data_IF_253937570587
#
_entry.id   IF_253937570587
#
_cell.length_a   1.000
_cell.length_b   1.000
_cell.length_c   1.000
_cell.angle_alpha   90.00
_cell.angle_beta   90.00
_cell.angle_gamma   90.00
#
_symmetry.space_group_name_H-M   'P 1'
#
loop_
_entity.id
_entity.type
_entity.pdbx_description
1 polymer ?
#
# COMPACT_ATOMS: atom_id res chain seq x y z
N UNK A 1 1.64 96.07 14.19
CA UNK A 1 2.77 96.65 14.01
C UNK A 1 4.03 96.66 13.48
N UNK A 2 4.15 97.65 12.39
CA UNK A 2 4.89 98.03 11.16
C UNK A 2 6.28 97.93 11.97
N UNK A 3 7.51 97.75 10.87
CA UNK A 3 7.68 97.35 9.93
C UNK A 3 9.05 96.67 9.26
N UNK A 4 9.97 96.26 8.36
CA UNK A 4 10.65 96.88 7.39
C UNK A 4 11.08 95.43 6.24
N UNK A 5 10.65 95.84 4.81
CA UNK A 5 10.78 96.64 4.04
C UNK A 5 12.43 96.69 3.45
N UNK A 6 11.88 96.43 2.13
CA UNK A 6 13.36 97.36 1.11
C UNK A 6 14.26 95.52 0.75
N UNK A 7 13.97 95.76 -0.59
CA UNK A 7 13.72 95.76 -1.83
C UNK A 7 14.89 95.13 -3.04
N UNK A 8 14.17 94.82 -4.14
CA UNK A 8 14.57 95.23 -5.53
C UNK A 8 15.56 94.45 -6.34
N UNK A 9 15.19 93.75 -7.13
CA UNK A 9 15.08 93.81 -8.46
C UNK A 9 16.57 93.89 -9.19
N UNK A 10 17.07 93.22 -10.29
CA UNK A 10 16.54 92.24 -11.94
C UNK A 10 17.94 92.32 -12.05
N UNK A 11 18.44 90.85 -12.84
CA UNK A 11 18.97 90.99 -13.97
C UNK A 11 18.75 89.36 -14.72
N UNK A 12 17.97 89.60 -15.82
CA UNK A 12 17.65 88.45 -16.85
C UNK A 12 19.01 87.94 -17.30
N UNK A 13 18.04 86.08 -17.90
CA UNK A 13 18.48 85.50 -19.17
C UNK A 13 17.65 84.50 -18.93
N UNK A 14 17.51 83.97 -20.47
CA UNK A 14 16.48 83.37 -21.24
C UNK A 14 16.55 81.58 -20.72
N UNK A 15 15.68 80.46 -20.64
CA UNK A 15 14.87 79.63 -21.28
C UNK A 15 15.75 78.06 -21.06
N UNK A 16 16.29 77.73 -20.35
CA UNK A 16 15.55 76.12 -21.42
C UNK A 16 15.39 75.21 -20.56
N UNK A 17 14.24 74.03 -21.72
CA UNK A 17 13.32 72.85 -20.65
C UNK A 17 14.28 71.96 -20.31
N UNK A 18 14.39 71.61 -18.65
CA UNK A 18 14.68 70.15 -18.36
C UNK A 18 13.16 69.99 -17.45
N UNK A 19 12.96 69.11 -18.07
CA UNK A 19 11.76 68.04 -17.43
C UNK A 19 12.79 67.04 -16.34
N UNK A 20 12.23 66.50 -14.94
CA UNK A 20 13.17 66.37 -14.19
C UNK A 20 13.42 64.38 -14.48
N UNK A 21 14.53 64.05 -13.84
CA UNK A 21 15.18 63.04 -14.15
C UNK A 21 14.12 62.06 -14.01
N UNK A 22 13.30 61.03 -14.32
CA UNK A 22 12.34 59.93 -13.86
C UNK A 22 13.59 58.67 -13.88
N UNK A 23 13.61 58.48 -11.99
CA UNK A 23 14.35 56.70 -11.45
C UNK A 23 14.06 56.46 -12.78
N UNK A 24 14.27 55.11 -13.93
CA UNK A 24 14.01 54.00 -14.34
C UNK A 24 14.80 52.81 -13.42
N UNK A 25 13.67 52.57 -12.83
CA UNK A 25 13.42 51.28 -11.78
C UNK A 25 14.10 50.17 -13.20
N UNK A 26 14.87 49.28 -13.21
CA UNK A 26 15.01 48.32 -13.84
C UNK A 26 14.33 47.27 -13.31
N UNK A 27 12.82 46.82 -13.82
CA UNK A 27 12.80 45.51 -13.89
C UNK A 27 13.53 44.52 -14.04
N UNK A 28 14.77 43.78 -14.04
CA UNK A 28 15.07 42.56 -13.55
C UNK A 28 13.71 41.73 -13.65
N UNK A 29 12.95 41.02 -14.69
CA UNK A 29 12.03 40.25 -14.24
C UNK A 29 13.46 38.85 -14.45
N UNK A 30 13.69 38.04 -13.32
CA UNK A 30 14.52 37.31 -12.67
C UNK A 30 13.60 36.18 -13.71
N UNK A 31 13.47 35.90 -14.44
CA UNK A 31 13.00 34.88 -14.80
C UNK A 31 12.98 33.67 -13.84
N UNK A 32 12.21 33.09 -13.13
CA UNK A 32 12.09 31.80 -12.57
C UNK A 32 12.82 30.63 -13.87
N UNK A 33 13.84 30.68 -13.95
CA UNK A 33 14.26 29.27 -14.60
C UNK A 33 13.93 27.81 -14.07
N UNK A 34 12.34 27.70 -13.85
CA UNK A 34 11.83 26.02 -13.50
C UNK A 34 12.93 25.21 -13.82
N UNK A 35 13.71 24.86 -13.05
CA UNK A 35 14.72 23.47 -12.54
C UNK A 35 14.27 22.85 -13.98
N UNK A 36 14.89 22.74 -15.09
CA UNK A 36 14.70 21.23 -16.09
C UNK A 36 14.71 20.50 -14.80
N UNK A 37 14.14 19.40 -14.53
CA UNK A 37 14.73 17.80 -14.24
C UNK A 37 15.90 17.53 -14.74
N UNK A 38 16.83 17.05 -14.28
CA UNK A 38 17.88 16.52 -14.49
C UNK A 38 17.29 14.63 -15.09
N UNK A 39 17.45 14.46 -16.64
CA UNK A 39 16.53 12.93 -16.84
C UNK A 39 17.75 12.12 -16.80
N UNK A 40 18.50 11.95 -15.75
CA UNK A 40 19.45 10.93 -15.54
C UNK A 40 18.74 10.81 -14.22
N UNK A 41 17.85 11.38 -12.97
CA UNK A 41 17.06 11.15 -11.96
C UNK A 41 15.59 10.83 -12.61
N UNK A 42 15.27 9.72 -11.28
CA UNK A 42 13.78 9.55 -11.53
C UNK A 42 13.16 10.79 -10.76
N UNK A 43 11.86 10.89 -11.11
CA UNK A 43 10.99 11.99 -10.79
C UNK A 43 9.83 11.82 -11.07
N UNK A 44 8.29 12.90 -10.13
CA UNK A 44 7.13 12.73 -10.02
C UNK A 44 6.95 13.67 -11.42
N UNK A 45 5.93 12.80 -12.22
CA UNK A 45 5.49 13.48 -13.31
C UNK A 45 4.19 14.35 -13.61
N UNK A 46 3.16 13.57 -12.43
CA UNK A 46 2.09 13.71 -12.03
C UNK A 46 1.35 12.90 -10.62
N UNK A 47 0.84 14.41 -9.99
CA UNK A 47 0.02 13.32 -8.74
C UNK A 47 -1.50 13.96 -9.00
N UNK A 48 -1.95 13.32 -8.93
CA UNK A 48 -3.68 13.23 -9.01
C UNK A 48 -4.31 12.86 -7.35
N UNK A 49 -5.64 13.24 -6.64
CA UNK A 49 -6.09 12.64 -6.04
C UNK A 49 -7.41 12.40 -5.81
N UNK A 50 -7.81 11.53 -4.92
CA UNK A 50 -9.31 11.28 -4.88
C UNK A 50 -9.70 12.33 -3.90
N UNK A 51 -10.92 12.62 -4.40
CA UNK A 51 -11.63 13.28 -3.42
C UNK A 51 -12.73 12.19 -2.35
N UNK A 52 -13.05 13.90 -1.60
CA UNK A 52 -13.95 13.00 -0.32
C UNK A 52 -15.27 12.00 -0.74
N UNK A 53 -15.14 10.53 -0.46
CA UNK A 53 -16.34 10.21 -0.82
C UNK A 53 -17.00 9.12 0.70
N UNK A 54 -18.13 9.70 0.91
CA UNK A 54 -18.75 9.27 2.30
C UNK A 54 -18.77 7.55 2.63
N UNK A 55 -17.81 6.56 3.27
CA UNK A 55 -17.57 5.41 3.24
C UNK A 55 -19.11 5.02 3.67
N UNK A 56 -20.40 4.99 4.48
CA UNK A 56 -21.35 4.84 4.31
C UNK A 56 -22.40 4.98 3.06
N UNK A 57 -22.06 5.84 2.36
CA UNK A 57 -22.81 6.20 0.83
C UNK A 57 -22.40 5.13 0.20
N UNK A 58 -20.83 5.02 -0.30
CA UNK A 58 -19.60 4.07 -0.94
C UNK A 58 -20.71 2.45 -0.58
N UNK A 59 -20.05 1.81 0.64
CA UNK A 59 -20.30 0.63 0.73
C UNK A 59 -22.18 0.55 0.53
N UNK A 60 -23.28 1.61 1.12
CA UNK A 60 -24.42 0.91 0.91
C UNK A 60 -25.26 0.95 -0.50
N UNK A 61 -24.38 1.98 -1.36
CA UNK A 61 -24.35 1.60 -2.75
C UNK A 61 -24.72 0.68 -3.44
N UNK A 62 -22.74 -0.06 -2.99
CA UNK A 62 -23.12 -1.49 -3.47
C UNK A 62 -23.55 -2.82 -2.53
N UNK A 63 -23.58 -2.27 -1.58
CA UNK A 63 -24.46 -3.64 -0.29
C UNK A 63 -25.35 -2.30 0.30
N UNK A 64 -26.85 -2.44 0.01
CA UNK A 64 -27.99 -1.76 0.88
C UNK A 64 -28.07 -2.06 2.50
N UNK A 65 -27.49 -1.29 3.01
CA UNK A 65 -27.74 -2.00 5.19
C UNK A 65 -26.59 -2.40 5.67
N UNK A 66 -25.28 -2.82 4.99
CA UNK A 66 -24.00 -3.11 5.40
C UNK A 66 -23.19 -2.19 6.43
N UNK A 67 -23.68 -0.81 6.04
CA UNK A 67 -22.94 0.43 7.41
C UNK A 67 -24.14 1.19 7.76
N UNK A 68 -23.81 1.30 8.81
CA UNK A 68 -26.01 2.24 9.86
C UNK A 68 -24.71 2.81 9.86
N UNK A 69 -23.34 3.10 10.51
CA UNK A 69 -22.37 4.32 10.76
C UNK A 69 -21.08 4.63 10.66
N UNK A 70 -20.69 5.11 9.65
CA UNK A 70 -19.71 5.59 9.03
C UNK A 70 -18.75 6.08 10.34
N UNK A 71 -19.20 6.78 11.16
CA UNK A 71 -18.38 7.44 11.84
C UNK A 71 -17.60 8.93 11.54
N UNK A 72 -18.21 8.87 9.56
CA UNK A 72 -17.47 10.02 8.99
C UNK A 72 -16.48 9.88 8.23
N UNK A 73 -16.25 8.73 8.41
CA UNK A 73 -14.69 8.14 7.69
C UNK A 73 -15.32 8.20 5.56
N UNK A 74 -14.48 8.93 5.22
CA UNK A 74 -14.43 8.92 4.16
C UNK A 74 -13.74 7.39 3.07
N UNK A 75 -14.12 7.04 1.89
CA UNK A 75 -13.58 5.99 1.23
C UNK A 75 -12.49 6.01 1.69
N UNK A 76 -11.26 5.27 2.11
CA UNK A 76 -9.73 5.03 1.82
C UNK A 76 -9.49 3.69 1.49
N UNK A 77 -8.73 3.06 1.92
CA UNK A 77 -8.05 1.81 1.98
C UNK A 77 -7.65 1.73 0.23
N UNK A 78 -8.00 2.26 -0.71
CA UNK A 78 -8.21 1.77 -2.04
C UNK A 78 -6.53 1.86 -2.39
N UNK A 79 -5.85 2.27 -1.77
CA UNK A 79 -4.12 2.36 -1.80
C UNK A 79 -3.48 1.07 -1.62
N UNK A 80 -4.20 -0.30 -0.86
CA UNK A 80 -3.84 -1.55 -0.80
C UNK A 80 -2.93 -2.21 -1.98
N UNK A 81 -3.56 -1.95 -3.16
CA UNK A 81 -2.99 -1.86 -4.28
C UNK A 81 -3.61 -1.55 -5.37
N UNK A 82 -2.91 -1.56 -6.59
CA UNK A 82 -3.05 -0.78 -8.22
C UNK A 82 -2.59 -1.92 -9.29
N UNK A 83 -3.69 -1.96 -10.16
CA UNK A 83 -3.26 -2.90 -11.23
C UNK A 83 -3.97 -2.38 -12.61
N UNK A 84 -3.48 -2.57 -13.75
CA UNK A 84 -3.79 -1.66 -14.92
C UNK A 84 -5.22 -2.40 -15.58
N UNK A 85 -6.06 -1.53 -16.02
CA UNK A 85 -6.95 -1.86 -16.06
C UNK A 85 -7.38 -1.56 -17.70
N UNK A 86 -6.19 -1.99 -18.18
CA UNK A 86 -5.89 -1.90 -19.97
C UNK A 86 -6.48 -0.73 -21.09
N UNK A 87 -6.82 0.22 -20.12
CA UNK A 87 -6.96 1.76 -20.47
C UNK A 87 -6.07 2.73 -20.04
N UNK A 88 -5.27 3.47 -20.51
CA UNK A 88 -4.42 4.46 -20.33
C UNK A 88 -4.96 5.13 -19.35
N UNK A 89 -4.24 5.53 -18.00
CA UNK A 89 -4.69 6.49 -16.38
C UNK A 89 -5.98 5.38 -15.89
N UNK A 90 -6.61 4.23 -16.39
CA UNK A 90 -7.55 3.20 -15.58
C UNK A 90 -6.59 2.05 -15.15
N UNK A 91 -6.94 2.14 -13.75
CA UNK A 91 -6.61 0.83 -12.69
C UNK A 91 -7.83 0.38 -12.01
N UNK A 92 -7.80 -0.87 -11.31
CA UNK A 92 -8.54 -1.30 -10.09
C UNK A 92 -7.57 -1.77 -9.43
N UNK A 93 -8.08 -0.75 -8.59
CA UNK A 93 -7.73 -0.76 -7.26
C UNK A 93 -8.76 -1.79 -6.03
N UNK A 94 -7.86 -1.94 -4.98
CA UNK A 94 -8.68 -2.82 -3.79
C UNK A 94 -8.80 -2.01 -2.40
N UNK A 95 -9.65 -2.23 -1.62
CA UNK A 95 -9.69 -2.12 -0.01
C UNK A 95 -9.03 -2.95 0.76
N UNK A 96 -8.10 -2.56 2.07
CA UNK A 96 -8.25 -3.50 2.96
C UNK A 96 -9.10 -3.55 3.73
N UNK A 97 -8.89 -4.32 5.10
CA UNK A 97 -10.34 -4.51 5.81
C UNK A 97 -11.37 -3.49 6.29
N UNK A 98 -10.88 -2.07 6.07
CA UNK A 98 -11.66 -1.12 6.56
C UNK A 98 -10.92 -0.46 7.75
N UNK A 99 -11.48 0.94 8.34
CA UNK A 99 -11.23 1.75 8.48
C UNK A 99 -10.72 1.10 10.31
N UNK A 100 -9.62 1.12 10.63
CA UNK A 100 -8.97 0.69 12.07
C UNK A 100 -7.76 1.38 12.72
N UNK A 101 -7.54 0.60 14.06
CA UNK A 101 -6.45 1.37 14.93
C UNK A 101 -6.51 0.68 16.39
N UNK A 102 -5.52 1.24 16.69
CA UNK A 102 -4.86 0.83 17.95
C UNK A 102 -5.47 1.80 19.42
N UNK A 103 -5.93 1.67 20.17
CA UNK A 103 -6.07 2.32 21.27
C UNK A 103 -5.66 1.67 22.93
N UNK A 104 -4.63 2.32 23.56
CA UNK A 104 -4.28 1.33 24.58
C UNK A 104 -5.08 1.56 26.15
N UNK A 105 -5.71 0.69 26.33
CA UNK A 105 -7.11 -0.01 27.70
C UNK A 105 -6.17 -0.53 28.49
N UNK A 106 -6.08 -0.65 29.51
CA UNK A 106 -5.57 -1.24 30.69
C UNK A 106 -3.80 -1.56 30.51
N UNK A 107 -2.68 -0.93 29.37
CA UNK A 107 -1.99 -1.24 29.63
C UNK A 107 -1.72 -2.25 28.13
N UNK A 108 -3.06 -2.59 27.51
CA UNK A 108 -3.16 -3.42 26.72
C UNK A 108 -3.21 -2.78 24.82
N UNK A 109 -2.72 -3.06 23.99
CA UNK A 109 -3.13 -2.41 22.85
C UNK A 109 -4.52 -3.32 22.41
N UNK A 110 -5.63 -2.85 21.87
CA UNK A 110 -6.75 -3.09 20.92
C UNK A 110 -6.71 -2.60 20.03
N UNK A 111 -7.31 -3.56 19.39
CA UNK A 111 -7.22 -3.50 17.50
C UNK A 111 -9.14 -2.68 17.54
N UNK A 112 -9.57 -1.81 17.07
CA UNK A 112 -10.46 -1.30 16.90
C UNK A 112 -10.79 -1.48 15.13
N UNK A 113 -12.36 -1.44 15.21
CA UNK A 113 -13.05 -1.46 13.88
C UNK A 113 -14.12 -0.60 13.95
N UNK A 114 -13.54 0.56 13.55
CA UNK A 114 -14.99 1.53 13.90
C UNK A 114 -16.00 1.13 12.92
N UNK A 115 -16.14 0.78 11.60
CA UNK A 115 -17.41 0.46 10.51
C UNK A 115 -17.32 -0.97 10.91
N UNK A 116 -17.60 -1.89 11.68
CA UNK A 116 -17.73 -3.04 11.42
C UNK A 116 -18.45 -3.95 10.61
N UNK A 117 -19.28 -3.42 9.70
CA UNK A 117 -20.48 -3.72 8.41
C UNK A 117 -19.39 -3.48 6.95
N UNK A 118 -18.29 -2.46 7.42
CA UNK A 118 -17.79 -2.14 6.07
C UNK A 118 -17.42 -3.94 5.17
N UNK A 119 -17.28 -3.54 3.92
CA UNK A 119 -17.06 -4.82 3.44
C UNK A 119 -15.92 -4.38 2.12
N UNK A 120 -15.09 -4.75 2.44
CA UNK A 120 -13.83 -4.35 1.41
C UNK A 120 -14.37 -4.96 -0.18
N UNK A 121 -14.27 -3.60 -1.19
CA UNK A 121 -14.45 -3.62 -2.57
C UNK A 121 -13.12 -3.51 -3.70
N UNK A 122 -13.45 -4.36 -4.56
CA UNK A 122 -11.97 -3.74 -5.81
C UNK A 122 -13.02 -2.59 -6.49
N UNK A 123 -12.41 -1.67 -6.81
CA UNK A 123 -12.46 -0.36 -6.83
C UNK A 123 -11.90 0.02 -8.61
N UNK A 124 -12.85 0.91 -9.19
CA UNK A 124 -12.36 0.73 -10.43
C UNK A 124 -11.84 2.33 -10.83
N UNK A 125 -10.85 2.60 -11.06
CA UNK A 125 -10.56 4.00 -10.76
C UNK A 125 -9.64 4.80 -12.24
N UNK A 126 -9.98 6.11 -12.04
CA UNK A 126 -9.26 6.71 -13.67
C UNK A 126 -8.43 8.26 -13.06
N UNK A 127 -7.31 8.12 -13.05
CA UNK A 127 -6.70 9.30 -13.22
C UNK A 127 -6.91 10.11 -14.46
N UNK A 128 -7.61 11.25 -14.16
CA UNK A 128 -7.98 12.78 -14.85
C UNK A 128 -7.45 13.62 -14.21
N UNK A 129 -6.49 14.40 -14.99
CA UNK A 129 -5.46 15.59 -14.84
C UNK A 129 -4.78 15.26 -13.39
N UNK A 130 -5.07 16.04 -12.25
CA UNK A 130 -4.79 16.20 -10.44
C UNK A 130 -5.56 15.44 -10.26
N UNK A 131 -6.95 15.01 -10.58
CA UNK A 131 -8.40 14.16 -10.06
C UNK A 131 -8.48 12.18 -10.29
N UNK A 132 -8.37 11.70 -9.17
CA UNK A 132 -8.82 10.30 -9.07
C UNK A 132 -10.14 9.91 -9.11
N UNK A 133 -10.90 9.46 -10.22
CA UNK A 133 -11.70 9.44 -10.39
C UNK A 133 -12.53 8.09 -10.35
N UNK A 134 -13.58 7.38 -9.22
CA UNK A 134 -14.15 5.97 -9.37
C UNK A 134 -14.82 6.41 -10.64
N UNK A 135 -14.92 5.19 -11.41
CA UNK A 135 -15.53 4.43 -12.31
C UNK A 135 -16.81 3.68 -12.38
N UNK A 136 -15.94 2.61 -11.05
CA UNK A 136 -16.94 1.55 -10.91
C UNK A 136 -16.52 0.76 -9.78
N UNK A 137 -17.69 0.15 -9.17
CA UNK A 137 -16.88 -0.87 -7.96
C UNK A 137 -17.76 -1.84 -7.49
N UNK A 138 -17.08 -2.57 -7.19
CA UNK A 138 -17.65 -4.38 -7.10
C UNK A 138 -17.19 -4.85 -5.46
N UNK A 139 -18.49 -5.43 -4.90
CA UNK A 139 -18.55 -5.28 -3.48
C UNK A 139 -18.01 -6.95 -3.35
N UNK A 140 -17.31 -7.26 -2.70
CA UNK A 140 -16.81 -8.89 -2.19
C UNK A 140 -18.29 -9.79 -1.38
N UNK A 141 -18.49 -10.69 -2.20
CA UNK A 141 -19.92 -11.61 -1.52
C UNK A 141 -19.69 -12.66 -1.24
N UNK A 142 -19.99 -13.31 -0.02
CA UNK A 142 -20.10 -14.88 -0.03
C UNK A 142 -20.89 -15.62 -1.36
N UNK A 143 -20.95 -16.90 -1.09
CA UNK A 143 -21.66 -17.72 -1.81
C UNK A 143 -23.28 -17.22 -2.04
N UNK A 144 -23.84 -16.95 -1.18
CA UNK A 144 -24.84 -16.79 -0.63
C UNK A 144 -25.27 -15.02 -0.73
N UNK A 145 -24.53 -14.12 -1.52
CA UNK A 145 -24.23 -12.99 -1.77
C UNK A 145 -24.30 -11.78 -0.48
N UNK A 146 -23.99 -12.37 0.70
CA UNK A 146 -23.52 -11.57 1.91
C UNK A 146 -22.60 -10.77 1.63
N UNK A 147 -22.17 -9.75 2.17
CA UNK A 147 -20.62 -9.04 2.41
C UNK A 147 -19.69 -10.10 3.06
N UNK A 148 -18.63 -9.75 2.43
CA UNK A 148 -17.94 -10.14 3.02
C UNK A 148 -16.95 -9.27 3.52
N UNK A 149 -17.00 -8.75 5.27
CA UNK A 149 -16.17 -8.05 5.98
C UNK A 149 -14.74 -8.00 6.23
N UNK A 150 -14.21 -6.60 6.56
CA UNK A 150 -12.97 -6.77 6.98
C UNK A 150 -12.57 -7.11 8.66
N UNK A 151 -13.67 -7.65 8.92
CA UNK A 151 -13.39 -8.43 10.11
C UNK A 151 -12.30 -9.42 10.34
N UNK A 152 -11.62 -9.87 12.09
CA UNK A 152 -10.91 -10.91 11.56
C UNK A 152 -11.52 -12.33 11.43
N UNK A 153 -10.39 -13.49 11.28
CA UNK A 153 -11.54 -14.95 10.96
C UNK A 153 -11.41 -15.28 12.48
N UNK A 154 -10.40 -15.60 12.99
CA UNK A 154 -10.45 -16.90 14.14
C UNK A 154 -9.85 -16.24 15.30
N UNK A 155 -10.40 -16.68 16.53
CA UNK A 155 -10.39 -16.00 17.94
C UNK A 155 -8.96 -16.93 18.33
N UNK A 156 -8.01 -16.11 18.86
CA UNK A 156 -6.46 -16.98 19.37
C UNK A 156 -5.44 -17.09 18.32
N UNK A 157 -5.94 -16.88 17.09
CA UNK A 157 -5.03 -16.93 15.77
C UNK A 157 -4.91 -15.36 15.12
N UNK A 158 -6.17 -14.82 15.23
CA UNK A 158 -6.01 -12.93 14.28
C UNK A 158 -5.72 -12.25 16.10
N UNK A 159 -5.74 -10.99 15.67
CA UNK A 159 -6.28 -9.68 16.32
C UNK A 159 -7.46 -9.99 17.15
N UNK A 160 -8.33 -9.36 18.11
CA UNK A 160 -9.30 -9.45 18.77
C UNK A 160 -9.82 -8.07 18.00
N UNK A 161 -10.99 -8.20 17.60
CA UNK A 161 -11.68 -7.11 17.18
C UNK A 161 -12.51 -6.19 18.19
N UNK A 162 -12.74 -4.88 18.36
CA UNK A 162 -12.73 -3.90 18.81
C UNK A 162 -13.94 -2.74 18.40
N UNK A 163 -14.79 -2.06 19.42
CA UNK A 163 -15.95 -1.37 19.01
C UNK A 163 -14.44 -0.13 18.44
N UNK A 164 -15.06 1.08 17.98
CA UNK A 164 -14.02 2.52 17.86
C UNK A 164 -13.50 2.96 18.86
N UNK A 165 -14.20 2.82 20.18
CA UNK A 165 -13.46 3.37 21.36
C UNK A 165 -13.04 2.65 22.44
N UNK A 166 -12.28 1.36 21.61
CA UNK A 166 -11.60 -0.37 22.50
C UNK A 166 -12.97 -0.84 23.25
N UNK A 167 -13.78 -0.78 23.52
CA UNK A 167 -14.65 -1.03 25.17
C UNK A 167 -15.50 -2.09 24.81
N UNK A 168 -16.05 -2.19 23.28
CA UNK A 168 -16.43 -3.79 22.99
C UNK A 168 -15.93 -4.19 22.38
N UNK A 169 -16.07 -5.49 22.46
CA UNK A 169 -15.48 -6.86 21.70
C UNK A 169 -16.33 -7.16 20.91
N UNK A 170 -15.68 -7.26 19.46
CA UNK A 170 -16.40 -7.62 18.25
C UNK A 170 -16.54 -8.96 18.34
N UNK A 171 -17.72 -9.61 17.80
CA UNK A 171 -17.42 -10.86 16.73
C UNK A 171 -16.10 -11.01 15.71
N UNK A 172 -15.59 -12.00 15.49
CA UNK A 172 -14.53 -12.59 14.27
C UNK A 172 -15.84 -13.17 13.37
N UNK A 173 -15.76 -13.05 12.17
CA UNK A 173 -16.13 -13.41 11.08
C UNK A 173 -15.35 -14.02 9.66
N UNK A 174 -15.86 -15.36 9.92
CA UNK A 174 -15.10 -16.44 8.90
C UNK A 174 -14.95 -16.54 7.95
N UNK A 175 -15.86 -15.16 7.13
CA UNK A 175 -15.76 -14.96 5.83
C UNK A 175 -14.51 -13.49 5.57
N UNK A 176 -14.37 -13.11 6.66
CA UNK A 176 -13.97 -11.85 6.38
C UNK A 176 -12.42 -11.98 5.92
N UNK A 177 -11.84 -10.27 5.11
CA UNK A 177 -10.66 -10.83 4.56
C UNK A 177 -10.30 -9.13 5.01
N UNK A 178 -8.62 -9.36 5.02
CA UNK A 178 -8.28 -8.34 4.67
C UNK A 178 -6.86 -8.28 3.41
N UNK A 179 -7.44 -7.17 2.39
CA UNK A 179 -7.62 -7.63 1.36
C UNK A 179 -6.28 -6.58 0.60
N UNK A 180 -5.51 -7.00 0.56
CA UNK A 180 -3.85 -6.31 0.24
C UNK A 180 -3.56 -6.26 -1.16
N UNK A 181 -3.66 -7.20 -2.32
CA UNK A 181 -3.07 -7.05 -3.43
C UNK A 181 -4.54 -7.77 -4.42
N UNK A 182 -4.26 -7.05 -5.73
CA UNK A 182 -5.09 -7.45 -6.98
C UNK A 182 -4.68 -7.37 -8.21
N UNK A 183 -4.84 -8.66 -8.93
CA UNK A 183 -4.46 -8.86 -10.27
C UNK A 183 -6.02 -9.20 -11.11
N UNK A 184 -6.16 -9.25 -12.42
CA UNK A 184 -7.49 -9.14 -12.98
C UNK A 184 -6.87 -10.68 -14.16
N UNK A 185 -7.44 -11.27 -13.95
CA UNK A 185 -7.38 -12.78 -14.94
C UNK A 185 -8.13 -12.45 -16.22
N UNK A 186 -7.50 -12.85 -17.12
CA UNK A 186 -8.18 -12.88 -18.68
C UNK A 186 -9.64 -13.51 -18.76
N UNK A 187 -9.90 -14.28 -17.72
CA UNK A 187 -11.42 -14.24 -18.21
C UNK A 187 -12.50 -13.09 -17.75
N UNK A 188 -11.74 -12.27 -17.06
CA UNK A 188 -12.37 -11.28 -16.28
C UNK A 188 -12.45 -11.50 -14.52
N UNK A 189 -12.36 -12.41 -13.93
CA UNK A 189 -12.12 -12.64 -12.61
C UNK A 189 -10.98 -12.18 -12.11
N UNK A 190 -10.76 -12.21 -10.95
CA UNK A 190 -10.26 -11.26 -10.25
C UNK A 190 -9.48 -12.29 -9.32
N UNK A 191 -8.18 -11.90 -9.13
CA UNK A 191 -7.20 -12.91 -8.13
C UNK A 191 -7.43 -11.73 -6.63
N UNK A 192 -7.10 -12.11 -5.43
CA UNK A 192 -6.81 -11.13 -4.47
C UNK A 192 -6.17 -11.61 -3.17
N UNK A 193 -5.02 -11.28 -2.17
CA UNK A 193 -4.57 -11.58 -1.28
C UNK A 193 -5.13 -11.22 -0.12
N UNK A 194 -4.93 -11.76 0.99
CA UNK A 194 -5.41 -11.88 2.43
C UNK A 194 -4.64 -11.69 3.25
N UNK A 195 -4.45 -10.86 4.42
CA UNK A 195 -3.38 -10.68 5.17
C UNK A 195 -3.62 -11.83 6.58
N UNK A 196 -4.64 -12.31 6.92
CA UNK A 196 -5.09 -12.63 7.94
C UNK A 196 -4.75 -14.30 7.37
N UNK A 197 -5.16 -14.66 6.52
CA UNK A 197 -5.06 -16.15 6.26
C UNK A 197 -3.82 -16.73 6.01
N UNK A 198 -2.11 -15.94 6.25
CA UNK A 198 -2.50 -15.42 4.69
C UNK A 198 -3.18 -16.32 3.94
N UNK A 199 -3.26 -15.56 2.75
CA UNK A 199 -4.51 -16.50 1.82
C UNK A 199 -4.59 -15.65 0.10
N UNK A 200 -4.95 -16.66 -0.74
CA UNK A 200 -5.39 -15.93 -1.83
C UNK A 200 -6.66 -16.60 -2.52
N UNK A 201 -7.48 -15.70 -2.48
CA UNK A 201 -8.89 -15.69 -2.91
C UNK A 201 -8.98 -15.13 -4.54
N UNK A 202 -9.94 -16.50 -5.20
CA UNK A 202 -10.54 -15.96 -6.66
C UNK A 202 -12.00 -15.48 -6.45
N UNK A 203 -11.66 -14.35 -6.86
CA UNK A 203 -13.15 -13.74 -6.93
C UNK A 203 -13.68 -13.30 -8.32
N UNK A 204 -15.06 -13.94 -8.54
CA UNK A 204 -15.90 -13.57 -9.88
C UNK A 204 -15.69 -12.00 -10.27
N UNK A 205 -16.15 -12.06 -11.57
CA UNK A 205 -16.29 -10.38 -12.45
C UNK A 205 -16.92 -9.82 -11.71
N UNK A 206 -17.76 -10.07 -11.12
CA UNK A 206 -19.14 -9.56 -10.15
C UNK A 206 -18.53 -9.66 -8.08
N UNK A 207 -17.53 -9.88 -8.03
CA UNK A 207 -17.36 -9.47 -6.57
C UNK A 207 -17.64 -10.88 -5.66
N UNK A 208 -18.38 -12.17 -6.14
CA UNK A 208 -18.53 -12.95 -5.68
C UNK A 208 -17.22 -14.34 -5.09
N UNK A 209 -16.83 -14.32 -4.48
CA UNK A 209 -15.78 -15.18 -3.84
C UNK A 209 -15.68 -16.71 -4.36
N UNK A 210 -14.75 -16.99 -5.30
CA UNK A 210 -15.24 -18.60 -5.81
C UNK A 210 -14.43 -19.77 -5.07
N UNK A 211 -13.16 -19.49 -4.61
CA UNK A 211 -12.30 -19.96 -3.46
C UNK A 211 -10.95 -19.28 -3.08
N UNK A 212 -11.45 -19.75 -1.58
CA UNK A 212 -10.12 -19.06 -1.25
C UNK A 212 -9.26 -20.16 -0.58
N UNK A 213 -8.02 -19.83 -1.34
CA UNK A 213 -6.57 -20.94 -1.06
C UNK A 213 -5.80 -20.72 0.62
N UNK A 214 -5.51 -21.44 1.57
CA UNK A 214 -5.12 -21.16 2.77
C UNK A 214 -4.02 -21.61 2.89
N UNK A 215 -2.99 -21.72 3.92
CA UNK A 215 -1.83 -22.93 4.47
C UNK A 215 -2.77 -24.06 5.02
N UNK A 216 -1.92 -25.04 4.78
CA UNK A 216 -2.41 -26.48 5.61
C UNK A 216 -2.62 -26.68 6.79
N UNK A 217 -3.62 -27.19 7.38
CA UNK A 217 -3.46 -26.71 9.17
C UNK A 217 -4.30 -25.54 9.30
N UNK A 218 -4.59 -24.67 8.67
CA UNK A 218 -5.02 -23.57 9.12
C UNK A 218 -6.68 -23.68 9.41
N UNK A 219 -7.47 -24.95 9.16
CA UNK A 219 -8.57 -25.30 9.58
C UNK A 219 -9.73 -24.10 9.87
N UNK A 220 -9.81 -23.02 9.21
CA UNK A 220 -10.34 -22.11 8.54
C UNK A 220 -11.73 -22.52 8.20
N UNK A 221 -13.12 -22.49 9.28
CA UNK A 221 -14.09 -23.17 9.09
C UNK A 221 -15.36 -22.05 9.15
N UNK A 222 -16.92 -22.08 9.06
CA UNK A 222 -17.80 -21.48 8.86
C UNK A 222 -17.51 -20.75 8.10
N UNK A 223 -17.32 -20.35 6.70
CA UNK A 223 -17.29 -20.08 5.69
C UNK A 223 -18.30 -20.04 4.80
N UNK A 224 -18.93 -19.19 4.32
CA UNK A 224 -20.10 -19.17 3.32
C UNK A 224 -19.33 -19.25 1.43
N UNK A 225 -17.97 -19.52 1.53
CA UNK A 225 -17.72 -19.91 0.31
C UNK A 225 -16.49 -21.10 0.64
N UNK A 226 -15.96 -21.84 -0.77
CA UNK A 226 -15.12 -22.69 -0.54
C UNK A 226 -13.91 -22.28 0.10
N UNK A 227 -13.49 -23.05 0.81
CA UNK A 227 -11.73 -23.03 0.94
C UNK A 227 -10.86 -24.35 1.12
N UNK A 228 -10.15 -24.27 0.13
CA UNK A 228 -8.85 -25.24 0.00
C UNK A 228 -7.52 -24.69 1.08
N UNK A 229 -7.29 -25.87 1.81
CA UNK A 229 -5.50 -25.61 2.17
C UNK A 229 -4.56 -26.34 1.00
N UNK A 230 -4.35 -25.03 0.13
CA UNK A 230 -3.03 -25.46 -0.72
C UNK A 230 -1.66 -24.87 -0.30
N UNK A 231 -2.49 -23.81 0.12
CA UNK A 231 -0.44 -23.45 0.92
C UNK A 231 0.10 -24.17 1.75
N UNK A 232 1.70 -23.58 1.78
CA UNK A 232 2.45 -24.51 2.16
C UNK A 232 2.45 -24.27 3.83
N UNK A 233 2.27 -25.18 4.68
CA UNK A 233 1.78 -25.36 6.23
C UNK A 233 3.03 -24.35 6.79
N UNK A 234 4.49 -23.90 6.38
CA UNK A 234 4.95 -22.77 7.20
C UNK A 234 4.57 -21.66 7.33
N UNK A 235 3.48 -21.21 6.63
CA UNK A 235 2.82 -19.95 6.36
C UNK A 235 2.02 -19.49 7.73
N UNK A 236 1.65 -21.18 8.65
CA UNK A 236 1.38 -21.06 9.63
C UNK A 236 1.69 -19.99 10.77
N UNK A 237 3.08 -19.93 10.69
CA UNK A 237 4.01 -19.56 11.56
C UNK A 237 4.08 -17.62 10.95
N UNK A 238 3.15 -17.18 9.97
CA UNK A 238 3.29 -15.50 9.78
C UNK A 238 3.13 -15.11 10.84
N UNK A 239 3.80 -13.87 10.92
CA UNK A 239 3.62 -12.92 12.24
C UNK A 239 2.39 -12.32 11.96
N UNK A 240 1.26 -12.01 13.63
CA UNK A 240 0.00 -11.56 13.20
C UNK A 240 0.22 -10.09 12.70
N UNK A 241 -0.96 -9.64 12.19
CA UNK A 241 -0.86 -8.35 11.41
C UNK A 241 0.28 -8.52 10.26
N UNK A 242 0.82 -9.55 10.10
CA UNK A 242 2.04 -9.66 8.87
C UNK A 242 1.93 -10.49 7.71
N UNK A 243 0.52 -10.80 6.94
CA UNK A 243 0.93 -11.70 5.67
C UNK A 243 0.69 -12.04 4.60
N UNK A 244 0.22 -11.64 3.56
CA UNK A 244 0.39 -11.82 2.64
C UNK A 244 0.15 -10.03 2.19
N UNK A 245 1.03 -9.49 1.18
CA UNK A 245 0.69 -7.93 0.84
C UNK A 245 1.06 -7.88 -0.57
N UNK A 246 1.77 -8.62 -1.09
CA UNK A 246 2.22 -8.56 -2.61
C UNK A 246 1.19 -9.25 -3.81
N UNK A 247 1.23 -8.99 -4.87
CA UNK A 247 0.34 -9.88 -5.73
C UNK A 247 0.83 -9.20 -7.12
N UNK A 248 1.86 -10.31 -7.75
CA UNK A 248 1.91 -9.98 -9.23
C UNK A 248 1.20 -11.14 -10.07
N UNK A 249 0.76 -11.05 -11.29
CA UNK A 249 0.29 -11.71 -12.35
C UNK A 249 1.28 -11.79 -13.33
N UNK A 250 2.07 -13.00 -13.31
CA UNK A 250 3.19 -12.95 -14.56
C UNK A 250 2.82 -13.05 -16.17
N UNK A 251 3.06 -13.51 -16.95
CA UNK A 251 2.82 -13.52 -17.99
C UNK A 251 2.84 -15.05 -18.32
N UNK A 252 1.55 -15.51 -18.37
CA UNK A 252 1.07 -16.64 -18.71
C UNK A 252 0.37 -17.18 -17.65
N UNK A 253 0.37 -16.12 -16.61
CA UNK A 253 -1.07 -16.36 -15.66
C UNK A 253 -0.85 -17.10 -14.23
N UNK A 254 0.76 -17.49 -14.25
CA UNK A 254 1.38 -17.82 -12.90
C UNK A 254 0.76 -16.24 -12.17
N UNK A 255 0.86 -16.97 -10.67
CA UNK A 255 0.69 -15.69 -9.42
C UNK A 255 1.92 -15.79 -8.96
N UNK A 256 2.49 -14.49 -8.10
CA UNK A 256 3.06 -14.31 -7.21
C UNK A 256 2.65 -13.43 -6.13
N UNK A 257 2.92 -14.04 -4.67
CA UNK A 257 2.41 -13.70 -3.82
C UNK A 257 3.75 -13.44 -2.89
N UNK A 258 3.91 -12.42 -1.70
CA UNK A 258 4.87 -12.23 -1.05
C UNK A 258 4.57 -12.08 0.22
N UNK A 259 4.80 -12.68 1.08
CA UNK A 259 4.57 -12.45 2.24
C UNK A 259 4.95 -11.12 3.16
N UNK A 260 4.71 -10.12 3.92
CA UNK A 260 4.73 -9.01 4.13
C UNK A 260 6.42 -9.19 5.07
N UNK A 261 6.68 -9.65 5.77
CA UNK A 261 7.08 -9.69 6.73
C UNK A 261 7.93 -11.42 7.34
N UNK A 262 9.00 -11.91 7.68
CA UNK A 262 9.57 -12.79 7.80
C UNK A 262 8.52 -13.57 9.22
N UNK A 263 8.85 -15.08 8.77
CA UNK A 263 7.68 -15.71 9.60
C UNK A 263 8.55 -15.92 11.02
N UNK A 264 7.53 -15.66 12.32
CA UNK A 264 7.61 -16.18 13.78
C UNK A 264 8.16 -17.78 13.47
N UNK A 265 9.00 -18.10 13.05
CA UNK A 265 9.39 -19.64 13.64
C UNK A 265 11.54 -19.22 13.72
N UNK A 266 11.58 -20.30 15.34
CA UNK A 266 10.58 -20.60 15.57
C UNK A 266 9.74 -19.79 16.90
N UNK A 267 9.82 -18.56 16.81
CA UNK A 267 9.29 -17.45 17.60
C UNK A 267 9.59 -16.35 16.92
N UNK A 268 8.88 -15.28 17.64
CA UNK A 268 8.59 -13.93 16.84
C UNK A 268 10.07 -13.06 17.80
N UNK A 269 10.88 -13.69 18.27
CA UNK A 269 12.26 -13.09 18.20
C UNK A 269 13.01 -13.38 16.93
N UNK A 270 13.02 -14.58 16.65
CA UNK A 270 13.27 -15.11 15.06
C UNK A 270 13.02 -13.58 13.97
N UNK A 271 11.70 -14.20 14.39
CA UNK A 271 10.67 -13.24 13.43
C UNK A 271 11.39 -11.64 13.39
N UNK A 272 11.31 -10.97 14.15
CA UNK A 272 11.67 -9.69 14.08
C UNK A 272 13.00 -9.41 14.30
N UNK A 273 14.09 -10.37 14.60
CA UNK A 273 15.72 -9.92 14.23
C UNK A 273 15.89 -10.53 12.69
N UNK A 274 14.92 -10.92 11.81
CA UNK A 274 15.24 -11.92 10.82
C UNK A 274 15.31 -10.73 9.87
N UNK A 275 15.84 -10.96 8.20
CA UNK A 275 15.53 -10.06 7.27
C UNK A 275 15.34 -11.10 6.12
N UNK A 276 14.68 -12.25 6.42
CA UNK A 276 14.04 -13.13 5.14
C UNK A 276 13.05 -13.25 5.09
N UNK A 277 12.35 -13.10 4.12
CA UNK A 277 10.83 -13.47 3.99
C UNK A 277 10.71 -14.44 2.94
N UNK A 278 9.62 -14.56 2.40
CA UNK A 278 9.26 -15.75 1.59
C UNK A 278 8.20 -15.05 0.08
N UNK A 279 8.62 -15.27 -0.75
CA UNK A 279 7.54 -15.07 -2.37
C UNK A 279 7.41 -16.67 -2.55
N UNK A 280 6.13 -16.76 -2.79
CA UNK A 280 5.33 -17.72 -3.47
C UNK A 280 4.68 -17.90 -4.76
N UNK A 281 5.23 -18.71 -5.77
CA UNK A 281 4.89 -18.92 -6.80
C UNK A 281 3.84 -20.09 -7.48
N UNK A 282 2.04 -19.20 -7.56
CA UNK A 282 0.80 -20.43 -7.21
C UNK A 282 0.38 -20.21 -9.04
N UNK A 283 0.42 -21.54 -9.28
CA UNK A 283 -0.12 -21.53 -10.84
C UNK A 283 -1.84 -22.12 -10.92
N UNK A 284 -2.88 -21.14 -11.19
CA UNK A 284 -4.16 -21.34 -11.58
C UNK A 284 -4.85 -22.46 -12.05
N UNK A 285 -3.49 -22.43 -12.85
CA UNK A 285 -3.57 -23.89 -13.64
C UNK A 285 -4.05 -25.40 -12.68
N UNK A 286 -2.88 -25.63 -11.86
CA UNK A 286 -2.32 -26.21 -11.08
C UNK A 286 -3.18 -26.39 -9.70
N UNK A 287 -3.96 -25.64 -9.52
CA UNK A 287 -4.44 -25.28 -7.79
C UNK A 287 -3.66 -25.50 -6.87
N UNK A 288 -2.49 -24.90 -7.52
CA UNK A 288 -1.46 -25.37 -6.49
C UNK A 288 0.11 -24.41 -6.37
N UNK A 289 0.98 -24.10 -4.76
CA UNK A 289 1.65 -23.65 -5.44
C UNK A 289 2.95 -24.14 -5.56
N UNK A 290 3.61 -23.68 -6.58
CA UNK A 290 4.34 -24.58 -7.95
C UNK A 290 6.08 -24.53 -7.49
N UNK A 291 6.41 -23.04 -6.75
CA UNK A 291 7.61 -22.61 -6.47
C UNK A 291 7.26 -22.02 -4.91
N UNK A 292 8.88 -21.62 -4.70
CA UNK A 292 9.01 -20.87 -2.95
C UNK A 292 10.14 -20.26 -3.11
N UNK A 293 10.19 -18.86 -2.57
CA UNK A 293 12.06 -18.44 -2.91
C UNK A 293 11.95 -17.49 -1.47
N UNK A 294 13.29 -17.47 -1.17
CA UNK A 294 13.93 -16.95 -0.10
C UNK A 294 14.36 -15.36 -0.89
N UNK A 295 13.70 -14.01 -0.29
CA UNK A 295 13.21 -12.60 -0.49
C UNK A 295 14.45 -12.23 0.39
N UNK A 296 15.57 -11.51 0.74
CA UNK A 296 16.15 -10.79 1.65
C UNK A 296 16.36 -9.71 1.56
N UNK A 297 15.38 -8.82 2.74
CA UNK A 297 15.64 -7.45 2.60
C UNK A 297 17.18 -6.93 3.11
N UNK A 298 17.18 -5.55 2.33
CA UNK A 298 18.22 -4.83 2.49
C UNK A 298 18.59 -4.33 4.24
N UNK A 299 19.48 -4.41 4.91
CA UNK A 299 19.30 -3.75 5.89
C UNK A 299 18.57 -2.98 6.85
N UNK A 300 17.54 -2.26 7.96
CA UNK A 300 16.88 -1.50 7.68
C UNK A 300 17.46 0.09 7.92
N UNK A 301 18.59 0.36 8.82
CA UNK A 301 19.40 1.31 8.34
C UNK A 301 19.59 1.67 6.96
N UNK A 302 19.37 0.90 6.04
CA UNK A 302 20.03 0.96 4.78
C UNK A 302 18.66 1.47 4.12
N UNK A 303 17.46 0.17 4.40
CA UNK A 303 15.88 1.28 3.61
C UNK A 303 15.51 2.34 4.09
N UNK A 304 16.04 2.76 5.73
CA UNK A 304 15.16 3.43 6.29
C UNK A 304 16.28 3.95 7.24
N UNK A 305 17.37 4.82 6.97
CA UNK A 305 18.57 5.49 7.83
C UNK A 305 17.78 6.27 9.09
N UNK A 306 16.71 6.31 9.87
CA UNK A 306 16.14 6.79 10.68
C UNK A 306 15.54 5.41 11.51
N UNK A 307 15.91 4.43 11.22
CA UNK A 307 15.20 3.43 12.04
C UNK A 307 16.39 2.13 12.03
N UNK A 308 16.35 1.45 13.08
CA UNK A 308 17.25 0.47 13.64
C UNK A 308 16.45 -0.54 14.27
N UNK A 309 15.20 -0.73 14.35
CA UNK A 309 14.02 -2.05 14.63
C UNK A 309 14.58 -2.87 13.20
N UNK A 310 14.43 -3.77 12.99
CA UNK A 310 14.81 -4.56 11.92
C UNK A 310 13.06 -5.65 11.62
N UNK A 311 12.29 -5.14 12.63
CA UNK A 311 10.95 -5.89 12.47
C UNK A 311 10.06 -5.08 11.85
N UNK A 312 10.45 -3.56 11.33
CA UNK A 312 9.61 -2.60 10.24
C UNK A 312 9.78 -2.83 9.30
N UNK A 313 10.55 -4.13 8.87
CA UNK A 313 10.92 -4.21 7.31
C UNK A 313 9.69 -5.25 6.55
N UNK A 314 9.17 -4.52 5.67
CA UNK A 314 8.01 -5.12 5.33
C UNK A 314 7.78 -5.07 3.51
N UNK A 315 7.53 -5.66 2.74
CA UNK A 315 7.24 -5.66 1.38
C UNK A 315 5.40 -5.42 1.42
N UNK A 316 4.96 -4.48 0.45
CA UNK A 316 3.84 -4.20 0.09
C UNK A 316 3.49 -4.36 -1.25
N UNK A 317 3.90 -3.87 -2.32
CA UNK A 317 3.78 -4.39 -3.65
C UNK A 317 4.67 -4.93 -4.49
N UNK A 318 4.34 -6.22 -4.97
CA UNK A 318 5.12 -6.77 -6.23
C UNK A 318 4.41 -6.76 -7.82
N UNK A 319 5.46 -6.38 -8.73
CA UNK A 319 4.87 -6.64 -9.91
C UNK A 319 5.63 -6.87 -11.16
N UNK A 320 5.17 -7.82 -11.86
CA UNK A 320 5.50 -8.25 -13.17
C UNK A 320 6.30 -7.02 -14.06
N UNK A 321 7.85 -7.48 -14.15
CA UNK A 321 8.09 -6.50 -15.16
C UNK A 321 8.88 -7.58 -16.41
N UNK A 322 8.74 -8.88 -16.36
CA UNK A 322 9.01 -10.18 -17.32
C UNK A 322 8.20 -11.31 -17.15
N UNK A 323 8.63 -13.02 -17.65
CA UNK A 323 8.62 -13.91 -17.47
C UNK A 323 8.55 -14.63 -15.88
N UNK A 324 10.20 -14.45 -15.59
CA UNK A 324 10.89 -14.45 -14.76
C UNK A 324 11.56 -13.45 -13.61
N UNK A 325 10.84 -11.86 -13.81
CA UNK A 325 11.46 -11.04 -13.11
C UNK A 325 10.03 -9.90 -12.50
N UNK A 326 10.28 -9.64 -11.36
CA UNK A 326 9.71 -8.86 -10.50
C UNK A 326 10.48 -7.69 -10.08
N UNK A 327 9.25 -6.40 -10.07
CA UNK A 327 9.60 -5.39 -8.73
C UNK A 327 9.01 -5.68 -7.56
N UNK A 328 10.08 -5.69 -6.20
CA UNK A 328 9.17 -5.91 -5.02
C UNK A 328 9.80 -4.55 -4.16
N UNK A 329 8.70 -3.90 -3.42
CA UNK A 329 8.91 -3.05 -2.82
C UNK A 329 9.17 -3.60 -1.27
N UNK A 330 10.19 -2.97 -0.79
CA UNK A 330 10.65 -2.63 0.51
C UNK A 330 10.77 -1.72 1.31
N UNK A 331 10.05 -2.11 2.79
CA UNK A 331 9.48 -0.93 2.37
C UNK A 331 9.92 -0.83 4.45
N UNK A 332 9.68 0.43 5.05
CA UNK A 332 9.28 0.81 6.44
C UNK A 332 8.04 1.31 6.72
N UNK A 333 7.64 2.05 7.48
CA UNK A 333 6.10 2.94 7.46
C UNK A 333 7.20 4.55 6.87
N UNK A 334 7.95 5.27 6.36
CA UNK A 334 8.39 6.01 6.61
C UNK A 334 9.44 6.04 5.36
N UNK A 335 9.95 4.88 4.67
CA UNK A 335 10.79 4.86 3.03
C UNK A 335 10.25 3.66 2.40
N UNK A 336 10.26 3.78 1.27
CA UNK A 336 10.03 2.50 0.18
C UNK A 336 11.23 2.68 -0.49
N UNK A 337 11.22 1.32 -1.28
CA UNK A 337 12.33 0.97 -2.15
C UNK A 337 12.00 -0.05 -3.01
N UNK A 338 12.11 0.22 -4.39
CA UNK A 338 12.35 -1.11 -5.49
C UNK A 338 13.02 -1.56 -5.93
N UNK A 339 12.96 -3.06 -5.75
CA UNK A 339 13.94 -3.24 -6.14
C UNK A 339 13.77 -4.85 -6.79
N UNK A 340 14.53 -4.86 -8.24
CA UNK A 340 14.68 -5.55 -9.20
C UNK A 340 15.05 -7.25 -8.85
N UNK A 341 13.97 -8.07 -8.81
CA UNK A 341 14.06 -9.45 -8.76
C UNK A 341 14.11 -10.92 -10.18
N UNK A 342 14.83 -11.82 -9.79
CA UNK A 342 14.89 -12.60 -10.46
C UNK A 342 14.39 -14.30 -10.08
N UNK A 343 13.20 -14.60 -10.70
CA UNK A 343 12.60 -15.81 -10.02
C UNK A 343 13.30 -17.55 -10.92
N UNK A 344 14.60 -17.45 -10.21
CA UNK A 344 15.35 -18.55 -10.91
C UNK A 344 15.31 -19.68 -10.47
N UNK A 345 14.85 -20.68 -11.68
CA UNK A 345 14.57 -22.07 -11.08
C UNK A 345 15.25 -22.59 -10.04
N UNK A 346 16.80 -22.37 -9.57
CA UNK A 346 17.60 -22.80 -8.77
C UNK A 346 17.25 -22.55 -7.36
N UNK A 347 16.57 -21.12 -6.94
CA UNK A 347 15.93 -20.80 -6.16
C UNK A 347 15.19 -21.06 -5.74
N UNK A 348 14.45 -22.26 -5.85
CA UNK A 348 13.10 -22.71 -5.93
C UNK A 348 13.63 -23.68 -4.33
N UNK A 349 12.55 -23.48 -3.12
CA UNK A 349 12.71 -23.85 -1.86
C UNK A 349 11.65 -24.67 -1.63
N UNK A 350 10.62 -24.76 -2.29
CA UNK A 350 9.55 -25.45 -2.13
C UNK A 350 9.73 -27.04 -1.79
N UNK A 351 8.79 -27.38 -0.73
CA UNK A 351 8.76 -28.79 -0.60
C UNK A 351 10.67 -29.07 0.16
N UNK A 352 11.54 -28.19 0.22
CA UNK A 352 13.06 -28.69 0.67
C UNK A 352 12.78 -28.36 2.34
N UNK A 353 14.12 -28.60 2.58
CA UNK A 353 14.61 -28.26 4.17
C UNK A 353 14.12 -26.70 5.04
N UNK A 354 14.10 -25.86 3.71
CA UNK A 354 13.44 -24.27 4.30
C UNK A 354 12.05 -24.06 4.21
N UNK A 355 11.12 -25.48 3.83
CA UNK A 355 9.64 -25.03 4.01
C UNK A 355 8.71 -25.86 5.01
N UNK A 356 9.88 -26.64 6.12
CA UNK A 356 10.02 -27.62 7.07
C UNK A 356 9.84 -26.21 8.20
N UNK A 357 8.85 -26.89 9.41
CA UNK A 357 8.73 -25.86 10.84
C UNK A 357 9.91 -26.51 11.76
N UNK A 358 10.82 -27.62 11.24
CA UNK A 358 11.14 -28.66 12.56
C UNK A 358 12.85 -28.44 11.92
N UNK A 359 13.12 -27.47 10.96
CA UNK A 359 14.23 -27.32 10.40
C UNK A 359 14.83 -25.93 11.73
N UNK A 360 16.04 -26.69 12.05
CA UNK A 360 17.00 -25.69 13.21
C UNK A 360 18.46 -25.40 12.69
N UNK A 361 18.99 -24.38 12.45
CA UNK A 361 18.47 -23.71 12.62
C UNK A 361 17.47 -23.14 11.42
N UNK A 362 16.16 -22.48 11.72
CA UNK A 362 15.30 -22.26 10.72
C UNK A 362 15.51 -21.15 9.64
N UNK A 363 15.43 -20.62 8.89
CA UNK A 363 15.46 -19.40 7.58
C UNK A 363 15.55 -18.67 8.72
N UNK A 364 14.53 -18.05 9.11
CA UNK A 364 14.50 -16.89 9.61
C UNK A 364 15.57 -17.07 10.86
N UNK A 365 16.55 -17.87 11.43
CA UNK A 365 17.34 -17.89 12.03
C UNK A 365 18.56 -17.40 11.47
N UNK A 366 18.62 -17.53 9.71
CA UNK A 366 19.98 -17.51 9.46
C UNK A 366 20.24 -16.01 9.28
N UNK A 367 21.38 -15.71 9.86
CA UNK A 367 22.09 -14.19 9.34
C UNK A 367 22.65 -13.85 8.17
N UNK A 368 23.26 -14.97 8.09
CA UNK A 368 23.20 -14.90 6.08
C UNK A 368 22.91 -16.31 5.05
N UNK A 369 21.45 -16.13 5.40
CA UNK A 369 21.21 -17.69 3.90
C UNK A 369 22.07 -17.61 3.55
N UNK A 370 22.68 -17.09 1.90
CA UNK A 370 23.39 -17.64 1.23
C UNK A 370 24.53 -18.45 1.52
N UNK A 371 25.33 -17.99 2.68
CA UNK A 371 26.48 -18.40 3.29
C UNK A 371 25.92 -20.03 3.93
N UNK A 372 24.79 -19.80 4.32
CA UNK A 372 24.07 -21.50 4.80
C UNK A 372 24.28 -22.40 3.82
N UNK A 373 24.45 -21.88 2.71
CA UNK A 373 23.50 -22.63 1.12
C UNK A 373 21.71 -22.36 1.01
N UNK A 374 21.35 -22.03 1.74
CA UNK A 374 19.70 -21.49 0.83
C UNK A 374 20.15 -20.43 -0.33
N UNK A 375 19.86 -21.04 -1.35
CA UNK A 375 19.53 -19.87 -2.46
C UNK A 375 18.50 -19.03 -2.23
N UNK A 376 19.21 -17.57 -1.99
CA UNK A 376 18.32 -16.62 -2.14
C UNK A 376 18.18 -15.69 -3.37
N UNK A 377 17.17 -15.17 -3.54
CA UNK A 377 17.17 -14.39 -4.77
C UNK A 377 18.15 -13.11 -4.65
N UNK A 378 18.71 -13.37 -5.87
CA UNK A 378 19.49 -12.33 -6.99
C UNK A 378 18.13 -10.98 -6.98
N UNK A 379 18.85 -9.44 -6.44
CA UNK A 379 18.20 -8.68 -6.60
C UNK A 379 18.72 -6.64 -6.80
N UNK A 380 18.83 -6.14 -6.86
CA UNK A 380 19.45 -5.05 -8.03
C UNK A 380 18.39 -3.70 -7.19
N UNK A 381 18.62 -3.11 -6.62
CA UNK A 381 17.90 -1.52 -6.62
C UNK A 381 17.43 -0.53 -7.70
N UNK A 382 16.56 -0.69 -7.91
CA UNK A 382 15.66 0.37 -9.14
C UNK A 382 15.98 1.92 -8.77
N UNK A 383 14.90 2.05 -8.06
CA UNK A 383 14.83 3.57 -6.91
C UNK A 383 14.59 3.61 -5.58
N UNK A 384 15.14 4.01 -5.13
CA UNK A 384 14.49 4.35 -3.72
C UNK A 384 14.03 5.87 -3.95
N UNK A 385 12.11 5.55 -3.11
CA UNK A 385 11.32 6.44 -3.30
C UNK A 385 11.52 7.55 -2.26
N UNK A 386 12.31 7.29 -1.23
CA UNK A 386 12.21 8.38 -0.19
C UNK A 386 13.33 9.11 -0.83
N UNK A 387 14.11 9.27 -1.60
CA UNK A 387 15.03 10.16 -2.80
C UNK A 387 14.07 10.79 -3.92
N UNK A 388 12.90 10.73 -4.19
CA UNK A 388 12.20 11.39 -5.18
C UNK A 388 11.23 11.92 -4.76
N UNK A 389 11.52 13.76 -4.93
CA UNK A 389 10.81 14.49 -4.63
C UNK A 389 9.29 14.40 -5.13
N UNK A 390 8.57 14.87 -3.74
CA UNK A 390 6.80 14.50 -4.35
C UNK A 390 6.25 13.09 -3.99
N UNK A 391 6.96 12.34 -3.71
CA UNK A 391 6.57 10.92 -3.63
C UNK A 391 6.19 10.87 -2.41
N UNK A 392 4.20 10.50 -2.20
CA UNK A 392 4.14 10.44 -0.53
C UNK A 392 4.37 9.61 0.13
N UNK A 393 4.32 9.52 1.70
CA UNK A 393 4.68 8.19 2.47
C UNK A 393 3.50 7.52 2.44
N UNK A 394 4.00 6.04 3.37
CA UNK A 394 2.85 4.94 2.68
C UNK A 394 2.21 4.54 1.42
N UNK A 395 3.38 4.18 0.40
CA UNK A 395 2.97 3.11 -0.87
C UNK A 395 3.19 2.29 -0.97
N UNK A 396 1.75 1.82 -1.13
CA UNK A 396 1.61 0.16 -0.90
C UNK A 396 0.87 -0.42 -1.71
N UNK A 397 0.69 0.18 -2.85
CA UNK A 397 0.55 -0.75 -4.26
C UNK A 397 1.00 0.44 -5.55
N UNK A 398 1.80 -0.85 -5.94
CA UNK A 398 2.57 -0.20 -7.60
C UNK A 398 2.13 -0.87 -8.70
N UNK A 399 1.92 -0.12 -9.76
CA UNK A 399 1.68 -0.39 -11.34
C UNK A 399 2.68 -0.07 -11.88
N UNK A 400 3.20 -0.96 -13.16
CA UNK A 400 3.98 -0.63 -14.14
C UNK A 400 3.26 0.13 -15.30
N UNK A 401 3.06 1.33 -15.84
CA UNK A 401 2.00 1.86 -16.51
C UNK A 401 2.90 1.72 -18.10
N UNK A 402 4.21 1.61 -18.15
CA UNK A 402 5.06 1.49 -19.46
C UNK A 402 6.57 1.41 -19.00
N UNK A 403 7.35 1.82 -19.98
CA UNK A 403 8.74 1.12 -19.93
C UNK A 403 9.44 1.61 -19.28
N UNK A 404 9.51 2.81 -18.50
CA UNK A 404 10.37 3.85 -17.62
C UNK A 404 9.20 4.53 -16.86
N UNK A 405 7.78 4.07 -16.85
CA UNK A 405 7.33 4.88 -16.03
C UNK A 405 6.40 3.90 -14.77
N UNK A 406 5.68 4.13 -13.74
CA UNK A 406 5.38 3.46 -12.40
C UNK A 406 4.15 4.68 -12.38
N UNK A 407 3.25 4.06 -12.01
CA UNK A 407 1.88 4.58 -11.20
C UNK A 407 2.09 3.87 -9.72
N UNK A 408 2.42 4.97 -8.08
CA UNK A 408 2.40 4.54 -7.25
C UNK A 408 0.95 5.26 -6.69
N UNK A 409 0.45 4.27 -5.74
CA UNK A 409 -0.63 4.70 -5.08
C UNK A 409 -0.35 4.39 -2.96
N UNK A 410 -0.72 5.43 -2.45
CA UNK A 410 -0.67 5.43 -0.98
C UNK A 410 -2.11 4.41 -0.44
N UNK A 411 -1.72 3.75 0.78
CA UNK A 411 -2.63 3.50 1.57
C UNK A 411 -2.88 4.77 2.09
N UNK A 412 -4.16 5.41 3.01
CA UNK A 412 -4.27 6.30 3.87
C UNK A 412 -4.70 5.80 5.19
N UNK A 413 -5.25 4.39 5.26
CA UNK A 413 -5.94 4.16 6.17
C UNK A 413 -7.26 4.69 6.43
N UNK A 414 -8.20 4.65 5.67
CA UNK A 414 -9.15 5.81 6.03
C UNK A 414 -8.92 6.99 6.56
N UNK A 415 -8.22 7.46 6.44
CA UNK A 415 -7.78 9.00 7.14
C UNK A 415 -7.70 8.68 9.12
N UNK A 416 -7.48 7.15 9.53
CA UNK A 416 -7.61 6.92 10.77
C UNK A 416 -6.27 7.25 11.27
N UNK A 417 -5.66 7.18 12.53
CA UNK A 417 -4.35 7.35 13.97
C UNK A 417 -5.04 6.72 14.58
N UNK A 418 -3.52 6.13 15.19
CA UNK A 418 -3.79 5.34 16.80
C UNK A 418 -3.73 6.50 17.47
N UNK A 419 -4.96 5.55 18.76
CA UNK A 419 -5.10 6.06 19.79
C UNK A 419 -6.13 6.73 20.00
N UNK A 420 -6.58 7.06 21.38
CA UNK A 420 -7.98 7.24 21.84
C UNK A 420 -8.51 8.61 21.01
N UNK A 421 -7.77 9.92 20.66
CA UNK A 421 -7.77 10.94 19.95
C UNK A 421 -8.39 10.60 18.77
N UNK A 422 -8.16 9.36 17.99
CA UNK A 422 -9.08 9.25 16.46
C UNK A 422 -10.41 9.54 16.52
N UNK A 423 -11.03 9.67 17.67
CA UNK A 423 -12.64 9.72 17.92
C UNK A 423 -13.01 10.96 18.53
N UNK A 424 -14.01 12.06 17.99
CA UNK A 424 -14.07 13.10 18.87
C UNK A 424 -14.77 12.57 20.18
N UNK A 425 -15.42 13.77 20.67
CA UNK A 425 -16.56 13.35 21.71
C UNK A 425 -17.93 12.67 21.53
N UNK A 426 -18.18 12.85 20.59
CA UNK A 426 -19.50 12.33 19.38
C UNK A 426 -19.01 10.90 18.32
N UNK A 427 -17.91 10.24 19.05
CA UNK A 427 -17.58 9.19 17.99
C UNK A 427 -17.68 9.61 16.87
N UNK A 428 -17.09 10.70 15.98
CA UNK A 428 -16.97 11.02 14.77
C UNK A 428 -15.43 10.99 14.45
N UNK A 429 -14.98 10.45 13.33
CA UNK A 429 -13.07 10.33 12.66
C UNK A 429 -12.46 11.83 13.31
N UNK A 430 -11.68 12.05 13.77
CA UNK A 430 -10.63 13.48 13.54
C UNK A 430 -9.28 12.91 12.76
N UNK A 431 -10.44 13.43 11.56
CA UNK A 431 -8.95 12.79 10.26
C UNK A 431 -7.95 12.98 10.40
N UNK A 432 -7.06 12.53 9.79
CA UNK A 432 -5.79 12.34 9.48
C UNK A 432 -4.58 13.56 8.61
N UNK A 433 -6.08 14.10 7.39
CA UNK A 433 -5.65 15.20 6.32
C UNK A 433 -4.98 14.31 5.42
N UNK A 434 -4.74 12.81 5.24
CA UNK A 434 -3.85 12.21 4.29
C UNK A 434 -4.34 11.66 3.54
N UNK A 435 -4.86 12.33 1.99
CA UNK A 435 -5.42 11.90 0.97
C UNK A 435 -4.92 10.61 0.15
N UNK A 436 -5.69 9.78 -0.42
CA UNK A 436 -5.32 9.17 -1.57
C UNK A 436 -5.00 9.66 -2.67
N UNK A 437 -3.25 9.31 -2.88
CA UNK A 437 -3.31 9.79 -4.25
C UNK A 437 -2.86 8.96 -5.00
N UNK A 438 -2.70 8.59 -6.45
CA UNK A 438 -2.02 8.35 -7.45
C UNK A 438 -0.99 9.39 -8.30
N UNK A 439 0.35 8.64 -7.73
CA UNK A 439 1.44 9.07 -8.23
C UNK A 439 2.30 8.78 -9.08
N UNK A 440 2.40 9.14 -10.37
CA UNK A 440 3.05 8.86 -11.47
C UNK A 440 4.41 8.97 -11.17
N UNK A 441 5.65 8.29 -11.57
CA UNK A 441 7.09 8.38 -10.92
C UNK A 441 7.44 7.98 -12.75
N UNK A 442 8.33 8.45 -13.18
CA UNK A 442 9.58 8.28 -14.11
C UNK A 442 10.59 7.86 -13.78
N UNK A 443 11.39 7.22 -14.38
CA UNK A 443 12.36 6.40 -13.88
C UNK A 443 13.73 7.07 -15.15
N UNK A 444 14.85 7.07 -14.77
CA UNK A 444 15.48 7.20 -16.10
C UNK A 444 16.28 6.70 -17.09
N UNK A 445 15.78 5.30 -16.41
CA UNK A 445 16.34 4.04 -17.34
C UNK A 445 14.46 3.20 -17.37
N UNK A 446 15.30 2.13 -18.10
CA UNK A 446 13.57 0.98 -18.50
C UNK A 446 13.57 -0.25 -17.36
N UNK A 447 12.43 -0.16 -17.10
CA UNK A 447 12.24 -1.48 -16.52
C UNK A 447 12.50 -2.91 -16.64
#
# INVERSE_FOLDING_TARGET
MFPHAAGRRHLHRFVAAGVPLAVLAVFVVAGTASGASDPSQPSVTRTATLGDIPLGAFSNALLPGTVDDDRGVDLGGIGSDIFPAGRKGEFWTVTDRGPNGQIKVDGKKRRTFPVPGFDPAIVKIRVSGDAVKVLDAIPITTSSGKPVTGLPNQAGRDEAPYSYDAQTPLAYDANGVDTEGIVRAEDGSFWLIDEYGPSLIHVSARGKVLTRYVPKGLNLTGTDYPVVEALPAILLHRKINRGFEGLAQLPGGDLVMAVQSPLSLPDGAAGDASRTTRLLRFSPKKLAVTAEYAYRFDPVNVVDPSEDDTSELKISSVVAVGRDRLLVEERTDKAARLQWVKLTRDANILGGTWDTDTTSPSLEQLDDPAAAGVPVLPKRLVVDLGTVEGVPGKIEGVARVDHDTLALINDNDFGMTDGAGAFDAQGRLVDSGIETTVTYVRLPHGI
#
